data_IF_970587119142
#
_entry.id   IF_970587119142
#
_cell.length_a   1.000
_cell.length_b   1.000
_cell.length_c   1.000
_cell.angle_alpha   90.00
_cell.angle_beta   90.00
_cell.angle_gamma   90.00
#
_symmetry.space_group_name_H-M   'P 1'
#
loop_
_entity.id
_entity.type
_entity.pdbx_description
1 polymer ?
#
# COMPACT_ATOMS: atom_id res chain seq x y z
N UNK A 1 16.83 -7.46 18.18
CA UNK A 1 16.18 -6.22 17.89
C UNK A 1 15.54 -6.37 16.91
N UNK A 2 14.35 -7.01 16.84
CA UNK A 2 13.35 -7.11 15.59
C UNK A 2 12.44 -5.97 15.36
N UNK A 3 13.31 -4.72 14.65
CA UNK A 3 11.76 -3.93 14.73
C UNK A 3 11.22 -4.32 13.21
N UNK A 4 9.86 -3.58 13.72
CA UNK A 4 9.27 -3.87 12.56
C UNK A 4 9.47 -2.84 11.52
N UNK A 5 9.36 -3.58 10.15
CA UNK A 5 9.91 -2.76 8.97
C UNK A 5 9.40 -0.93 9.00
N UNK A 6 10.25 -0.79 8.33
CA UNK A 6 9.95 0.97 7.90
C UNK A 6 8.92 0.89 6.45
N UNK A 7 7.74 2.12 6.06
CA UNK A 7 6.97 1.70 5.40
C UNK A 7 7.84 1.92 4.33
N UNK A 8 9.05 2.48 4.49
CA UNK A 8 9.73 2.72 3.08
C UNK A 8 10.63 1.76 2.78
N UNK A 9 10.93 0.67 3.64
CA UNK A 9 11.48 -0.59 3.26
C UNK A 9 10.36 -1.56 3.01
N UNK A 10 9.11 -1.39 2.97
CA UNK A 10 8.20 -2.24 2.53
C UNK A 10 7.61 -1.75 1.28
N UNK A 11 7.84 -0.47 0.60
CA UNK A 11 7.64 -0.44 -0.31
C UNK A 11 8.50 -0.28 -1.52
N UNK A 12 9.75 -0.31 -1.31
CA UNK A 12 10.79 -0.25 -2.13
C UNK A 12 10.90 -1.66 -2.32
N UNK A 13 10.48 -2.93 -1.76
CA UNK A 13 10.96 -4.14 -1.86
C UNK A 13 9.75 -4.62 -2.03
N UNK A 14 8.56 -4.96 -1.87
CA UNK A 14 7.09 -5.28 -2.14
C UNK A 14 6.40 -4.43 -2.92
N UNK A 15 6.12 -3.40 -2.37
CA UNK A 15 4.89 -2.12 -3.19
C UNK A 15 5.45 -1.47 -5.14
N UNK A 16 6.90 -1.36 -5.19
CA UNK A 16 7.20 -0.43 -6.17
C UNK A 16 7.11 -0.98 -7.42
N UNK A 17 7.45 -2.72 -6.97
CA UNK A 17 7.29 -3.35 -8.59
C UNK A 17 5.61 -3.08 -9.61
N UNK A 18 4.76 -2.33 -8.57
CA UNK A 18 3.41 -1.87 -9.46
C UNK A 18 3.18 -0.36 -9.23
N UNK A 19 3.57 0.22 -7.96
CA UNK A 19 3.13 1.48 -7.44
C UNK A 19 4.18 2.10 -7.62
N UNK A 20 5.28 1.93 -8.15
CA UNK A 20 6.42 2.88 -8.61
C UNK A 20 6.16 3.69 -10.08
N UNK A 21 5.43 2.81 -10.86
CA UNK A 21 5.55 3.33 -12.04
C UNK A 21 3.68 3.31 -12.26
N UNK A 22 2.92 3.11 -11.55
CA UNK A 22 1.43 2.98 -11.70
C UNK A 22 1.22 1.29 -13.12
N UNK A 23 1.79 0.62 -12.85
CA UNK A 23 1.09 -0.89 -13.67
C UNK A 23 0.07 -1.47 -13.30
N UNK A 24 -0.77 -1.91 -14.27
CA UNK A 24 -1.84 -2.63 -14.40
C UNK A 24 -2.94 -1.48 -13.57
N UNK A 25 -2.64 -0.38 -13.98
CA UNK A 25 -3.21 0.89 -13.32
C UNK A 25 -3.34 0.95 -11.34
N UNK A 26 -2.10 0.75 -11.06
CA UNK A 26 -2.17 1.18 -9.45
C UNK A 26 -2.02 2.25 -8.92
N UNK A 27 -2.44 2.70 -8.31
CA UNK A 27 -1.91 4.57 -7.87
C UNK A 27 -0.37 4.11 -7.38
N UNK A 28 0.15 5.29 -8.62
CA UNK A 28 1.70 6.42 -8.23
C UNK A 28 2.36 6.22 -6.43
N UNK A 29 2.96 5.83 -6.34
CA UNK A 29 3.62 6.48 -5.04
C UNK A 29 3.71 8.18 -5.69
N UNK A 30 3.29 8.67 -4.22
CA UNK A 30 3.09 9.90 -4.25
C UNK A 30 1.53 10.64 -5.16
N UNK A 31 1.14 10.01 -5.75
CA UNK A 31 0.14 10.43 -6.21
C UNK A 31 -0.75 10.59 -5.06
N UNK A 32 -1.21 11.83 -4.28
CA UNK A 32 -1.68 12.53 -3.11
C UNK A 32 -3.12 12.03 -3.83
N UNK A 33 -3.35 12.97 -4.75
CA UNK A 33 -5.13 13.00 -5.28
C UNK A 33 -5.25 11.57 -5.96
N UNK A 34 -4.92 11.14 -6.12
CA UNK A 34 -5.26 9.24 -6.58
C UNK A 34 -5.65 8.54 -5.36
N UNK A 35 -4.33 8.68 -4.46
CA UNK A 35 -4.93 8.01 -2.99
C UNK A 35 -5.93 8.65 -2.72
N UNK A 36 -5.88 9.71 -2.40
CA UNK A 36 -7.04 10.64 -1.36
C UNK A 36 -8.56 10.33 -1.82
N UNK A 37 -9.12 10.10 -3.54
CA UNK A 37 -9.99 9.51 -4.08
C UNK A 37 -10.10 7.94 -3.82
N UNK A 38 -8.90 7.40 -3.37
CA UNK A 38 -9.68 5.80 -3.58
C UNK A 38 -9.54 5.57 -1.71
N UNK A 39 -9.17 6.28 -0.95
CA UNK A 39 -8.88 6.48 0.87
C UNK A 39 -10.73 6.83 0.63
N UNK A 40 -10.89 7.83 0.39
CA UNK A 40 -12.27 8.35 0.57
C UNK A 40 -13.55 7.14 0.42
N UNK A 41 -13.60 6.63 -0.71
CA UNK A 41 -14.60 5.55 -1.17
C UNK A 41 -13.97 4.28 -0.75
N UNK A 42 -13.05 4.35 0.48
CA UNK A 42 -12.90 2.63 0.79
C UNK A 42 -12.56 3.21 2.70
N UNK A 43 -12.90 4.27 2.94
CA UNK A 43 -12.94 4.53 4.62
C UNK A 43 -11.36 5.49 5.34
N UNK A 44 -11.04 5.81 3.70
CA UNK A 44 -9.52 6.45 5.16
C UNK A 44 -8.75 5.01 4.94
N UNK A 45 -7.56 5.46 5.25
CA UNK A 45 -6.14 4.42 5.74
C UNK A 45 -6.85 3.17 5.72
N UNK A 46 -7.65 3.10 6.89
CA UNK A 46 -8.03 1.49 7.43
C UNK A 46 -8.84 0.78 6.18
N UNK A 47 -9.85 1.78 5.44
CA UNK A 47 -10.91 1.25 3.94
C UNK A 47 -9.08 0.80 3.11
N UNK A 48 -8.48 1.07 2.79
CA UNK A 48 -7.29 0.85 2.00
C UNK A 48 -6.39 -0.14 2.57
N UNK A 49 -5.97 -0.41 4.10
CA UNK A 49 -5.38 -1.66 4.41
C UNK A 49 -6.16 -2.58 4.37
N UNK A 50 -7.52 -2.16 4.47
CA UNK A 50 -8.37 -3.87 4.13
C UNK A 50 -8.42 -4.62 3.03
N UNK A 51 -8.57 -3.43 2.03
CA UNK A 51 -8.62 -4.06 0.44
C UNK A 51 -7.20 -4.34 0.18
N UNK A 52 -5.88 -3.94 1.13
CA UNK A 52 -4.76 -4.65 0.62
C UNK A 52 -4.38 -5.80 1.22
N UNK A 53 -5.34 -5.93 2.23
CA UNK A 53 -5.15 -7.17 2.87
C UNK A 53 -5.86 -8.05 2.14
N UNK A 54 -6.85 -8.19 1.52
CA UNK A 54 -8.22 -8.86 1.09
C UNK A 54 -7.30 -8.89 -0.69
N UNK A 55 -6.63 -8.47 -1.30
CA UNK A 55 -6.04 -7.99 -2.56
C UNK A 55 -7.13 -7.32 -3.72
N UNK A 56 -6.92 -7.08 -4.29
CA UNK A 56 -7.99 -6.22 -5.75
C UNK A 56 -7.62 -6.30 -6.84
N UNK A 57 -8.73 -6.82 -7.67
CA UNK A 57 -8.37 -7.16 -9.32
C UNK A 57 -6.64 -7.50 -9.25
N UNK A 58 -5.85 -7.30 -9.81
CA UNK A 58 -4.71 -7.44 -10.52
C UNK A 58 -3.76 -7.47 -8.62
N UNK A 59 -4.22 -6.74 -7.84
CA UNK A 59 -3.04 -6.56 -7.15
C UNK A 59 -3.12 -7.45 -5.64
N UNK A 60 -2.32 -8.63 -5.46
CA UNK A 60 -2.47 -9.61 -4.63
C UNK A 60 -2.66 -9.51 -2.94
N UNK A 61 -3.41 -10.35 -1.87
CA UNK A 61 -3.13 -9.97 -1.10
C UNK A 61 -1.97 -9.79 -0.30
N UNK A 62 -2.04 -8.85 0.64
CA UNK A 62 -0.78 -8.07 0.97
C UNK A 62 0.57 -7.31 0.00
N UNK A 63 -0.34 -7.15 -0.98
CA UNK A 63 0.63 -6.76 -1.81
C UNK A 63 2.16 -7.49 -2.45
N UNK A 64 2.03 -8.85 -2.62
CA UNK A 64 3.27 -9.74 -2.72
C UNK A 64 4.08 -10.15 -0.66
N UNK A 65 3.97 -8.80 -0.09
CA UNK A 65 4.45 -9.07 1.06
C UNK A 65 3.28 -10.24 2.18
N UNK A 66 3.72 -11.17 1.95
CA UNK A 66 2.72 -12.27 2.70
C UNK A 66 3.38 -12.72 4.50
N UNK A 67 4.74 -11.81 4.60
CA UNK A 67 4.94 -11.94 5.53
C UNK A 67 4.97 -10.59 6.56
N UNK A 68 4.69 -9.71 5.68
CA UNK A 68 4.39 -7.99 6.54
C UNK A 68 2.72 -8.05 7.83
N UNK A 69 3.17 -7.96 8.65
CA UNK A 69 2.04 -7.42 9.54
C UNK A 69 1.41 -6.02 9.02
N UNK A 70 0.12 -5.98 10.00
CA UNK A 70 -1.03 -4.98 9.59
C UNK A 70 -0.47 -3.79 9.61
N UNK A 71 0.68 -3.10 10.83
CA UNK A 71 1.22 -1.98 10.91
C UNK A 71 2.37 -1.80 10.09
N UNK A 72 2.85 -2.79 9.39
CA UNK A 72 3.92 -2.29 8.46
C UNK A 72 3.48 -2.09 6.63
N UNK A 73 2.42 -3.24 6.43
CA UNK A 73 1.42 -2.64 5.25
C UNK A 73 0.92 -0.97 5.85
N UNK A 74 0.37 -0.93 6.84
CA UNK A 74 -0.47 0.35 7.14
C UNK A 74 0.67 1.23 7.16
N UNK A 75 1.89 1.72 7.28
CA UNK A 75 2.99 2.20 7.26
C UNK A 75 3.14 2.53 5.86
N UNK A 76 3.55 1.48 4.87
CA UNK A 76 3.58 1.66 3.41
C UNK A 76 2.61 1.87 2.89
N UNK A 77 1.40 1.92 2.85
CA UNK A 77 0.40 2.26 2.44
C UNK A 77 0.21 4.02 3.01
N UNK A 78 0.60 4.90 3.75
CA UNK A 78 0.60 5.70 4.22
C UNK A 78 1.95 6.45 3.59
N UNK A 79 3.33 5.52 3.53
CA UNK A 79 3.88 6.26 2.85
C UNK A 79 3.97 6.45 1.27
N UNK A 80 3.11 5.36 0.71
CA UNK A 80 3.03 5.62 -0.72
C UNK A 80 1.53 6.54 -1.23
N UNK A 81 0.59 7.20 0.03
CA UNK A 81 -0.53 7.87 -0.31
C UNK A 81 -0.07 9.27 0.27
N UNK A 82 0.65 9.61 0.81
CA UNK A 82 0.76 10.56 1.67
C UNK A 82 0.10 11.48 2.56
N UNK A 83 -1.08 10.34 2.84
CA UNK A 83 -1.97 10.23 3.49
C UNK A 83 -1.86 10.19 5.34
#
# INVERSE_FOLDING_TARGET
GGGARSGDDVVAKYCNACHGTGLLNAPKVGDSAAWKTRADAKGGLDGLLAQSLSGLNAMPPKGTCADCSDDELKAAIGKMSGL
#
